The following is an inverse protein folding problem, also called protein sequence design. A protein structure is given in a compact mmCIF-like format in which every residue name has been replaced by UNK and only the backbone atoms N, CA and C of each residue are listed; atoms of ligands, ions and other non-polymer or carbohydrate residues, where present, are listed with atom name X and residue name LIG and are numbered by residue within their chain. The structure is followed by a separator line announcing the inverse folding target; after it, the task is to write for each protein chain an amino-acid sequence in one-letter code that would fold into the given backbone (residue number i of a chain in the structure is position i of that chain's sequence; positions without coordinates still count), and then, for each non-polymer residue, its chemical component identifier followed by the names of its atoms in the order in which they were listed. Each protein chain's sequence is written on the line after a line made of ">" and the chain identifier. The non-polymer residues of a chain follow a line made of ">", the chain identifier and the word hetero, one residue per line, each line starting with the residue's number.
data_IF_810097637053
#
_entry.id   IF_810097637053
#
_cell.length_a   1.000
_cell.length_b   1.000
_cell.length_c   1.000
_cell.angle_alpha   90.00
_cell.angle_beta   90.00
_cell.angle_gamma   90.00
#
_symmetry.space_group_name_H-M   'P 1'
#
loop_
_entity.id
_entity.type
_entity.pdbx_description
1 polymer ?
#
# COMPACT_ATOMS: atom_id res chain seq x y z
N UNK A 1 6.71 6.39 26.39
CA UNK A 1 6.02 6.92 25.76
C UNK A 1 6.33 6.84 24.25
N UNK A 2 6.48 5.97 23.49
CA UNK A 2 6.46 5.78 22.63
C UNK A 2 5.73 7.06 21.59
N UNK A 3 6.63 7.71 20.21
CA UNK A 3 5.61 8.44 19.56
C UNK A 3 5.57 7.60 18.49
N UNK A 4 3.98 7.30 18.15
CA UNK A 4 3.84 6.16 16.62
C UNK A 4 3.68 7.23 15.58
N UNK A 5 4.66 7.30 14.76
CA UNK A 5 4.51 7.50 13.36
C UNK A 5 3.98 6.38 12.58
N UNK A 6 2.87 6.26 12.09
CA UNK A 6 2.28 4.63 11.00
C UNK A 6 1.81 5.37 10.00
N UNK A 7 2.55 4.97 8.60
CA UNK A 7 1.77 4.53 7.65
C UNK A 7 1.07 3.85 7.69
N UNK A 8 0.38 3.62 6.98
CA UNK A 8 -1.66 2.85 6.93
C UNK A 8 -1.65 2.85 5.64
N UNK A 9 -1.68 1.35 5.21
CA UNK A 9 -2.06 1.33 3.52
C UNK A 9 -3.09 0.04 3.53
N UNK A 10 -4.53 0.67 3.09
CA UNK A 10 -5.88 -0.18 3.07
C UNK A 10 -5.84 -0.53 1.56
N UNK A 11 -5.28 -1.65 0.89
CA UNK A 11 -6.22 -1.92 -0.83
C UNK A 11 -6.94 -2.13 -0.87
N UNK A 12 -8.30 -1.31 -0.85
CA UNK A 12 -9.52 -1.55 -1.12
C UNK A 12 -9.24 -1.26 -2.68
N UNK A 13 -9.29 -2.38 -4.15
CA UNK A 13 -9.11 -2.63 -5.10
C UNK A 13 -10.92 -2.36 -5.49
N UNK A 14 -11.54 -1.69 -5.87
CA UNK A 14 -12.59 -1.62 -6.80
C UNK A 14 -11.95 -1.19 -8.34
N UNK A 15 -12.08 -2.49 -8.98
CA UNK A 15 -12.05 -2.47 -10.34
C UNK A 15 -13.52 -2.50 -10.91
N UNK A 16 -13.94 -0.82 -11.56
CA UNK A 16 -15.34 -1.05 -11.75
C UNK A 16 -14.84 -1.88 -13.24
N UNK A 17 -14.84 -2.99 -13.27
CA UNK A 17 -15.85 -3.47 -14.01
C UNK A 17 -16.62 -4.63 -14.14
N UNK A 18 -17.88 -4.27 -14.49
CA UNK A 18 -19.18 -5.56 -14.21
C UNK A 18 -19.33 -6.23 -14.14
N UNK A 19 -18.31 -7.34 -14.41
CA UNK A 19 -18.33 -8.80 -14.59
C UNK A 19 -18.48 -9.46 -13.56
N UNK A 20 -19.30 -10.47 -12.86
CA UNK A 20 -19.12 -11.73 -12.07
C UNK A 20 -18.19 -12.40 -11.15
N UNK A 21 -18.01 -11.56 -9.86
CA UNK A 21 -17.28 -12.59 -9.20
C UNK A 21 -16.26 -13.25 -8.75
N UNK A 22 -15.36 -12.91 -9.94
CA UNK A 22 -14.25 -13.31 -10.32
C UNK A 22 -13.10 -12.67 -9.21
N UNK A 23 -12.06 -12.84 -8.17
CA UNK A 23 -11.48 -12.91 -7.53
C UNK A 23 -10.05 -12.64 -8.45
N UNK A 24 -9.74 -10.74 -8.51
CA UNK A 24 -9.12 -10.24 -9.57
C UNK A 24 -7.79 -10.62 -9.19
N UNK A 25 -6.32 -11.16 -9.95
CA UNK A 25 -5.26 -11.16 -8.96
C UNK A 25 -4.77 -9.88 -8.49
N UNK A 26 -4.25 -9.62 -7.57
CA UNK A 26 -3.73 -8.15 -6.93
C UNK A 26 -5.01 -7.72 -5.92
N UNK A 27 -6.28 -7.91 -5.79
CA UNK A 27 -7.38 -7.76 -4.94
C UNK A 27 -7.21 -8.00 -3.84
N UNK A 28 -7.12 -7.32 -2.36
CA UNK A 28 -6.96 -7.78 -1.14
C UNK A 28 -7.59 -6.69 0.02
N UNK A 29 -8.71 -7.44 0.40
CA UNK A 29 -9.44 -6.92 1.91
C UNK A 29 -8.22 -6.77 3.14
N UNK A 30 -7.57 -7.49 3.03
CA UNK A 30 -6.92 -8.02 4.13
C UNK A 30 -7.72 -8.36 5.35
N UNK A 31 -8.84 -9.05 5.43
CA UNK A 31 -10.10 -9.63 6.02
C UNK A 31 -8.89 -10.96 6.23
N UNK A 32 -8.80 -11.74 5.26
CA UNK A 32 -7.82 -13.17 5.30
C UNK A 32 -6.06 -12.29 5.71
N UNK A 33 -5.52 -13.42 5.60
CA UNK A 33 -4.41 -13.13 5.56
C UNK A 33 -3.75 -13.04 4.01
N UNK A 34 -2.29 -12.24 4.41
CA UNK A 34 -1.98 -11.36 3.10
C UNK A 34 -1.74 -12.07 1.77
N UNK A 35 -1.40 -13.33 2.34
CA UNK A 35 -0.73 -14.38 1.37
C UNK A 35 -1.86 -15.21 1.07
N UNK A 36 -3.05 -15.01 1.13
CA UNK A 36 -4.32 -15.80 0.65
C UNK A 36 -4.58 -15.06 -0.60
N UNK A 37 -4.51 -13.65 -1.21
CA UNK A 37 -4.29 -13.02 -1.80
C UNK A 37 -3.20 -12.77 -3.01
N UNK A 38 -2.30 -13.57 -2.28
CA UNK A 38 -0.93 -13.35 -3.32
C UNK A 38 0.28 -12.38 -2.94
N UNK A 39 -0.20 -11.50 -1.72
CA UNK A 39 0.83 -10.58 -1.31
C UNK A 39 1.89 -11.28 -0.84
N UNK A 40 3.14 -10.50 -0.82
CA UNK A 40 4.17 -11.04 0.15
C UNK A 40 4.64 -9.41 0.52
N UNK A 41 5.08 -9.67 1.47
CA UNK A 41 6.34 -8.59 2.33
C UNK A 41 7.48 -9.07 2.65
N UNK A 42 8.42 -8.30 2.04
CA UNK A 42 9.98 -8.78 1.89
C UNK A 42 10.09 -7.42 2.64
N UNK A 43 11.64 -7.99 3.66
CA UNK A 43 12.29 -7.18 4.92
C UNK A 43 12.81 -6.04 4.25
N UNK A 44 12.90 -5.08 4.97
CA UNK A 44 13.68 -3.89 4.35
C UNK A 44 14.54 -3.82 4.89
N UNK A 45 14.77 -2.45 5.06
CA UNK A 45 16.02 -2.06 5.56
C UNK A 45 16.32 -2.33 7.68
N UNK A 46 17.01 -3.31 7.90
CA UNK A 46 17.26 -3.30 9.46
C UNK A 46 15.98 -4.16 9.67
N UNK A 47 15.24 -4.98 8.94
CA UNK A 47 13.99 -5.53 8.69
C UNK A 47 12.99 -5.19 9.04
N UNK A 48 12.81 -4.13 8.88
CA UNK A 48 11.75 -3.10 8.77
C UNK A 48 10.81 -3.68 8.24
N UNK A 49 9.37 -4.03 8.15
CA UNK A 49 8.61 -4.86 7.41
C UNK A 49 6.91 -4.41 7.33
N UNK A 50 6.31 -4.81 6.75
CA UNK A 50 4.78 -4.50 6.81
C UNK A 50 4.41 -5.48 7.51
N UNK A 51 3.45 -4.93 8.23
CA UNK A 51 2.30 -5.75 9.31
C UNK A 51 1.00 -6.03 8.73
N UNK A 52 0.39 -6.95 9.03
CA UNK A 52 -0.85 -6.93 9.05
C UNK A 52 -1.73 -7.19 9.95
N UNK A 53 -2.95 -5.68 10.15
CA UNK A 53 -3.80 -5.61 11.19
C UNK A 53 -5.04 -5.79 11.18
N UNK A 54 -5.49 -6.22 11.94
CA UNK A 54 -7.23 -5.89 11.90
C UNK A 54 -8.06 -5.73 13.52
N UNK A 55 -8.28 -4.36 13.36
CA UNK A 55 -8.65 -3.59 14.36
C UNK A 55 -10.27 -4.23 15.06
N UNK A 56 -10.66 -4.65 13.79
CA UNK A 56 -12.39 -5.48 14.12
C UNK A 56 -11.66 -6.41 15.65
N UNK A 57 -10.98 -7.13 15.11
CA UNK A 57 -10.34 -8.34 16.29
C UNK A 57 -9.75 -8.23 17.20
N UNK A 58 -8.87 -6.85 16.90
CA UNK A 58 -7.94 -6.57 17.92
C UNK A 58 -8.32 -4.86 17.91
N UNK A 59 -9.13 -4.58 18.89
CA UNK A 59 -9.74 -3.30 19.24
C UNK A 59 -8.19 -2.32 19.19
N UNK A 60 -7.71 -1.31 18.58
CA UNK A 60 -6.67 -0.25 19.19
C UNK A 60 -7.40 1.05 19.87
N UNK A 61 -6.36 1.43 21.33
CA UNK A 61 -6.53 2.57 21.49
C UNK A 61 -5.91 3.81 21.11
N UNK A 62 -5.28 3.62 19.88
CA UNK A 62 -4.44 4.55 19.30
C UNK A 62 -5.15 5.20 18.29
N UNK A 63 -5.59 6.70 18.43
CA UNK A 63 -6.51 7.10 17.64
C UNK A 63 -5.77 7.74 16.27
N UNK A 64 -4.13 7.42 15.90
CA UNK A 64 -3.57 7.66 14.89
C UNK A 64 -3.91 6.24 13.68
N UNK A 65 -4.37 5.04 14.53
CA UNK A 65 -4.58 3.58 13.70
C UNK A 65 -6.03 3.72 13.64
N UNK A 66 -6.52 4.16 12.09
CA UNK A 66 -7.81 3.37 11.51
C UNK A 66 -8.48 2.41 12.14
N UNK A 67 -9.75 2.62 11.50
CA UNK A 67 -10.12 1.14 11.74
C UNK A 67 -10.56 0.36 10.54
N UNK A 68 -10.35 -0.81 10.64
CA UNK A 68 -10.40 -1.94 9.37
C UNK A 68 -9.35 -3.02 9.77
N UNK A 69 -9.34 -3.62 8.41
CA UNK A 69 -8.46 -4.52 8.18
C UNK A 69 -6.94 -4.27 7.26
N UNK A 70 -6.32 -4.02 7.35
CA UNK A 70 -4.99 -3.38 6.49
C UNK A 70 -3.40 -3.42 6.89
N UNK A 71 -2.47 -3.21 5.62
CA UNK A 71 -1.40 -3.88 5.95
C UNK A 71 -0.79 -2.21 7.04
N UNK A 72 -0.10 -1.97 7.65
CA UNK A 72 0.38 -1.27 8.39
C UNK A 72 2.24 -1.14 8.05
N UNK A 73 2.85 -0.03 8.23
CA UNK A 73 4.39 -0.14 8.94
C UNK A 73 4.26 1.23 10.08
N UNK A 74 5.08 1.12 11.35
CA UNK A 74 5.15 1.82 11.95
C UNK A 74 6.66 2.36 11.97
N UNK A 75 6.64 3.63 11.96
CA UNK A 75 8.12 4.66 11.18
C UNK A 75 8.49 5.23 12.75
N UNK A 76 7.53 5.20 13.31
CA UNK A 76 8.45 5.43 14.79
C UNK A 76 9.61 5.06 15.15
N UNK A 77 10.60 5.90 16.01
CA UNK A 77 11.95 5.85 15.79
C UNK A 77 12.68 5.00 14.56
N UNK A 78 12.12 5.25 13.77
CA UNK A 78 13.22 4.52 12.36
C UNK A 78 13.88 6.34 11.95
N UNK A 79 15.06 5.54 11.65
CA UNK A 79 16.08 6.62 10.77
C UNK A 79 15.17 7.16 9.42
N UNK A 80 15.80 8.56 9.01
CA UNK A 80 15.49 8.75 7.64
C UNK A 80 16.08 7.73 6.79
N UNK A 81 15.10 7.47 5.37
CA UNK A 81 15.83 6.74 4.71
C UNK A 81 15.51 5.22 4.90
N UNK A 82 14.80 4.45 5.97
CA UNK A 82 14.34 3.09 6.50
C UNK A 82 13.40 2.46 5.31
N UNK A 83 13.83 1.75 4.40
CA UNK A 83 12.70 1.06 3.65
C UNK A 83 11.62 -0.13 4.28
N UNK A 84 10.53 -0.03 3.84
CA UNK A 84 9.70 -1.71 4.02
C UNK A 84 8.80 -1.83 2.81
N UNK A 85 8.45 -3.16 2.60
CA UNK A 85 8.31 -3.42 0.55
C UNK A 85 7.09 -4.20 1.05
N UNK A 86 5.78 -3.96 0.43
CA UNK A 86 4.96 -4.96 -0.07
C UNK A 86 4.71 -5.12 -1.33
N UNK A 87 4.95 -6.92 -1.54
CA UNK A 87 4.68 -6.46 -2.71
C UNK A 87 3.47 -7.48 -3.38
N UNK A 88 2.56 -7.23 -4.36
CA UNK A 88 2.02 -7.51 -4.99
C UNK A 88 1.91 -8.77 -6.00
N UNK A 89 0.70 -10.07 -6.32
CA UNK A 89 1.50 -11.14 -6.85
C UNK A 89 1.31 -10.20 -8.65
N UNK A 90 2.32 -10.76 -9.35
CA UNK A 90 2.81 -10.58 -10.63
C UNK A 90 1.29 -10.51 -11.67
N UNK A 91 0.69 -9.65 -11.94
CA UNK A 91 -0.33 -9.23 -12.85
C UNK A 91 0.47 -9.83 -14.16
N UNK A 92 -0.66 -11.01 -14.64
CA UNK A 92 0.11 -11.39 -15.94
C UNK A 92 -0.93 -10.89 -17.35
N UNK A 93 -1.73 -9.97 -16.86
CA UNK A 93 -3.00 -9.52 -17.77
C UNK A 93 -2.12 -8.85 -19.39
N UNK A 94 -2.88 -9.35 -20.04
CA UNK A 94 -2.18 -8.63 -21.36
C UNK A 94 -3.33 -7.08 -22.06
N UNK A 95 -3.74 -6.39 -21.02
CA UNK A 95 -4.86 -5.27 -20.87
C UNK A 95 -4.31 -4.34 -20.12
N UNK A 96 -4.84 -3.33 -20.26
CA UNK A 96 -4.62 -2.43 -19.61
C UNK A 96 -5.24 -2.43 -17.89
N UNK A 97 -4.44 -2.16 -16.83
CA UNK A 97 -5.00 -2.05 -15.47
C UNK A 97 -5.61 -1.55 -14.78
N UNK A 98 -6.43 -0.89 -14.07
CA UNK A 98 -6.51 0.30 -13.26
C UNK A 98 -6.39 -0.49 -12.04
N UNK A 99 -5.24 -0.34 -11.10
CA UNK A 99 -5.00 -0.54 -9.94
C UNK A 99 -5.55 0.77 -8.52
N UNK A 100 -6.83 0.53 -8.57
CA UNK A 100 -6.71 1.72 -6.82
C UNK A 100 -6.61 1.04 -5.37
N UNK A 101 -6.68 2.14 -4.74
CA UNK A 101 -5.72 1.00 -3.53
C UNK A 101 -5.91 2.70 -2.30
N UNK A 102 -6.62 1.95 -0.95
CA UNK A 102 -6.95 3.26 0.01
C UNK A 102 -5.27 3.60 0.89
N UNK A 103 -5.32 4.68 0.94
CA UNK A 103 -3.95 5.04 1.67
C UNK A 103 -4.25 5.62 3.19
N UNK A 104 -3.86 5.78 4.00
CA UNK A 104 -3.88 6.80 5.75
C UNK A 104 -1.76 6.99 5.73
N UNK A 105 -2.47 8.27 6.16
CA UNK A 105 -0.73 8.48 6.58
C UNK A 105 -1.30 9.46 7.68
N UNK A 106 -0.66 8.87 8.75
CA UNK A 106 -1.10 9.57 10.29
C UNK A 106 0.14 9.32 11.47
N UNK A 107 0.37 10.37 12.13
CA UNK A 107 0.98 11.37 13.05
C UNK A 107 0.49 11.90 14.04
N UNK A 108 1.14 11.43 15.39
CA UNK A 108 0.74 11.73 16.59
C UNK A 108 1.01 13.72 17.30
N UNK A 109 2.14 13.53 16.43
CA UNK A 109 2.51 15.13 16.89
C UNK A 109 2.59 15.80 15.29
N UNK A 110 1.96 15.19 14.14
CA UNK A 110 1.69 16.22 13.11
C UNK A 110 3.04 16.32 12.17
N UNK A 111 4.33 15.45 12.76
CA UNK A 111 5.06 15.11 11.66
C UNK A 111 4.85 14.29 10.50
N UNK A 112 6.07 14.54 9.37
CA UNK A 112 5.83 13.79 8.33
C UNK A 112 5.54 11.97 8.65
N UNK A 113 5.33 11.15 8.28
CA UNK A 113 5.19 10.08 9.15
C UNK A 113 5.98 9.02 7.99
N UNK A 114 6.21 9.84 6.72
CA UNK A 114 7.03 9.13 5.93
C UNK A 114 6.26 9.43 4.62
N UNK A 115 7.23 8.55 3.17
CA UNK A 115 6.39 8.57 1.75
C UNK A 115 5.81 7.30 1.59
N UNK A 116 4.97 6.92 0.91
CA UNK A 116 4.71 5.72 0.43
C UNK A 116 4.66 6.09 -1.31
N UNK A 117 5.59 5.29 -1.58
CA UNK A 117 5.86 5.23 -2.86
C UNK A 117 5.49 3.84 -3.21
N UNK A 118 4.59 3.81 -4.88
CA UNK A 118 4.52 2.41 -5.42
C UNK A 118 5.10 2.63 -6.85
N UNK A 119 5.82 1.24 -7.12
CA UNK A 119 6.42 0.76 -8.11
C UNK A 119 6.36 -0.20 -9.50
N UNK A 120 6.44 -0.16 -9.88
CA UNK A 120 6.01 -1.24 -11.15
C UNK A 120 7.28 -1.59 -11.63
N UNK A 121 7.55 -3.51 -11.52
CA UNK A 121 8.84 -4.15 -12.10
C UNK A 121 8.08 -4.65 -13.24
N UNK A 122 8.44 -4.74 -14.53
CA UNK A 122 8.00 -5.54 -15.34
C UNK A 122 9.19 -6.73 -15.71
N UNK A 123 8.87 -8.07 -16.02
CA UNK A 123 9.23 -9.00 -15.87
C UNK A 123 10.51 -9.49 -15.14
N UNK A 124 10.68 -8.98 -14.19
CA UNK A 124 11.30 -9.01 -13.13
C UNK A 124 12.31 -8.33 -13.32
N UNK A 125 12.20 -7.12 -13.84
CA UNK A 125 13.36 -5.84 -14.26
C UNK A 125 13.59 -5.09 -13.07
N UNK A 126 14.51 -4.33 -13.04
CA UNK A 126 15.35 -3.21 -12.26
C UNK A 126 13.97 -2.16 -11.57
N UNK A 127 14.35 -2.05 -10.73
CA UNK A 127 13.37 -1.17 -9.62
C UNK A 127 13.56 0.23 -10.75
N UNK A 128 12.99 1.09 -11.23
CA UNK A 128 12.71 2.34 -11.41
C UNK A 128 12.57 3.45 -10.53
N UNK A 129 12.24 4.69 -11.09
CA UNK A 129 11.56 5.36 -10.20
C UNK A 129 9.94 5.48 -9.90
N UNK A 130 9.43 6.01 -9.14
CA UNK A 130 8.39 5.80 -8.13
C UNK A 130 7.14 5.80 -9.33
N UNK A 131 6.82 5.10 -9.56
CA UNK A 131 5.60 5.47 -10.86
C UNK A 131 4.13 6.59 -9.95
N UNK A 132 4.03 6.35 -8.51
CA UNK A 132 2.75 7.09 -7.61
C UNK A 132 4.06 7.13 -6.81
N UNK A 133 3.72 8.47 -5.92
CA UNK A 133 3.81 8.95 -4.75
C UNK A 133 3.10 9.07 -3.86
N UNK A 134 2.66 9.52 -2.72
CA UNK A 134 2.35 10.44 -1.54
C UNK A 134 2.92 11.05 -0.68
N UNK A 135 3.14 11.94 0.00
CA UNK A 135 4.02 12.70 1.07
C UNK A 135 3.94 13.55 1.83
N UNK A 136 4.37 13.67 2.97
CA UNK A 136 4.41 14.77 3.79
C UNK A 136 3.35 15.73 4.41
N UNK A 137 1.83 15.51 4.22
CA UNK A 137 0.67 15.43 5.04
C UNK A 137 0.12 14.37 5.38
N UNK A 138 -0.18 14.43 6.81
CA UNK A 138 -0.82 13.74 7.32
C UNK A 138 -2.45 13.92 6.99
N UNK A 139 -3.01 12.36 6.53
CA UNK A 139 -4.76 12.34 5.78
C UNK A 139 -5.28 12.35 6.86
N UNK A 140 -6.36 13.02 6.28
CA UNK A 140 -7.73 12.51 7.22
C UNK A 140 -8.49 11.71 6.90
N UNK A 141 -8.42 10.63 7.36
CA UNK A 141 -8.62 9.57 7.30
C UNK A 141 -8.20 8.78 6.15
N UNK A 142 -8.72 7.49 5.22
CA UNK A 142 -8.62 7.20 4.43
C UNK A 142 -8.81 7.94 2.76
N UNK A 143 -8.02 8.00 2.16
CA UNK A 143 -7.80 8.65 0.92
C UNK A 143 -7.48 7.68 -0.13
N UNK A 144 -8.36 7.85 -1.59
CA UNK A 144 -8.31 6.82 -2.63
C UNK A 144 -6.89 7.13 -3.65
N UNK A 145 -6.23 6.31 -3.95
CA UNK A 145 -5.55 6.78 -5.11
C UNK A 145 -6.11 5.33 -6.11
N UNK A 146 -5.79 6.01 -7.92
CA UNK A 146 -5.86 5.27 -8.56
C UNK A 146 -4.82 5.33 -9.68
N UNK A 147 -3.92 4.12 -10.25
CA UNK A 147 -3.36 3.98 -11.20
C UNK A 147 -3.54 2.83 -12.30
N UNK A 148 -3.59 3.74 -13.74
CA UNK A 148 -3.77 3.34 -14.90
C UNK A 148 -2.25 2.45 -14.94
N UNK A 149 -2.20 1.25 -15.37
CA UNK A 149 -1.24 0.76 -15.78
C UNK A 149 -1.10 -0.05 -17.27
N UNK A 150 -0.38 0.23 -18.26
CA UNK A 150 -0.62 -0.28 -18.99
C UNK A 150 0.61 -0.74 -19.34
N UNK A 151 0.64 -2.31 -19.81
CA UNK A 151 2.33 -2.70 -19.86
C UNK A 151 2.25 -2.51 -21.47
N UNK A 152 1.57 -2.09 -22.46
CA UNK A 152 1.82 -1.88 -23.91
C UNK A 152 2.27 -0.67 -24.67
N UNK A 153 2.51 0.30 -23.48
CA UNK A 153 3.07 1.24 -23.96
C UNK A 153 4.88 1.85 -23.62
N UNK A 154 5.75 2.30 -24.23
CA UNK A 154 7.17 2.85 -23.95
C UNK A 154 6.96 3.69 -22.54
N UNK A 155 7.03 3.38 -20.93
CA UNK A 155 7.30 4.66 -20.33
C UNK A 155 6.87 5.66 -19.81
N UNK A 156 5.64 5.59 -20.21
CA UNK A 156 5.28 7.27 -19.56
C UNK A 156 3.62 6.32 -18.86
N UNK A 157 3.99 6.79 -17.69
CA UNK A 157 2.76 6.58 -16.77
C UNK A 157 1.90 8.09 -16.61
N UNK A 158 0.56 8.34 -16.93
CA UNK A 158 0.08 9.50 -16.54
C UNK A 158 -0.67 9.44 -15.11
N UNK A 159 -0.58 9.94 -14.35
CA UNK A 159 -1.43 10.31 -12.91
C UNK A 159 -2.49 11.03 -13.61
N UNK A 160 -3.70 10.51 -13.02
CA UNK A 160 -4.62 11.49 -13.69
C UNK A 160 -5.31 12.39 -11.94
#
# INVERSE_FOLDING_TARGET
>A
MDKGNYIIASLLFQLMDLICGQFFPGSCSFEEHYSSCGYSVALGTNGFAWEQVNTWERPTMDAAVPTGSFMVVNGSGRASGQKAHLLLPTLKENDTHCIDFHYSLSSRDGSSPGVLNVYIKVNGGTQGNPVWNASASVTEGWVKAELAISTFWPNSYQSK
#
